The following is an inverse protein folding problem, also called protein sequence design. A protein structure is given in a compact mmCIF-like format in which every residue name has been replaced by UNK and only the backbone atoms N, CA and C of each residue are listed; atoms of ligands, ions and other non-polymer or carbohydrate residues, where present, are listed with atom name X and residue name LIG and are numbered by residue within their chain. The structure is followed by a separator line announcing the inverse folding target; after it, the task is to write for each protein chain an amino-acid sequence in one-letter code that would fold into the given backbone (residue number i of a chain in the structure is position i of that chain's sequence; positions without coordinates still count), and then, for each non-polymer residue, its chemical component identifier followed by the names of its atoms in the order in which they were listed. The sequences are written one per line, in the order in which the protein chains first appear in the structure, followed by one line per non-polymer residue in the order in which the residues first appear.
data_IF_409463129939
#
_entry.id   IF_409463129939
#
_cell.length_a   1.000
_cell.length_b   1.000
_cell.length_c   1.000
_cell.angle_alpha   90.00
_cell.angle_beta   90.00
_cell.angle_gamma   90.00
#
_symmetry.space_group_name_H-M   'P 1'
#
loop_
_entity.id
_entity.type
_entity.pdbx_description
1 polymer ?
#
# COMPACT_ATOMS: atom_id res chain seq x y z
N UNK A 1 8.63 11.62 11.44
CA UNK A 1 9.26 11.70 10.50
C UNK A 1 9.91 10.29 9.73
N UNK A 2 10.72 9.58 10.29
CA UNK A 2 11.26 8.17 9.84
C UNK A 2 10.67 7.09 9.46
N UNK A 3 9.49 7.10 10.20
CA UNK A 3 8.07 6.11 9.66
C UNK A 3 7.75 6.21 8.45
N UNK A 4 7.80 7.51 8.24
CA UNK A 4 6.92 7.93 6.71
C UNK A 4 7.84 7.69 5.82
N UNK A 5 9.16 7.90 5.87
CA UNK A 5 10.44 7.42 4.76
C UNK A 5 9.78 6.24 4.43
N UNK A 6 10.42 5.34 5.46
CA UNK A 6 9.97 3.71 5.40
C UNK A 6 8.68 3.27 4.86
N UNK A 7 7.41 3.70 5.21
CA UNK A 7 6.31 3.44 4.38
C UNK A 7 6.59 3.43 2.70
N UNK A 8 7.08 5.48 2.61
CA UNK A 8 6.78 5.72 1.17
C UNK A 8 7.61 4.64 0.62
N UNK A 9 8.99 4.18 1.13
CA UNK A 9 9.83 3.46 0.63
C UNK A 9 8.94 1.87 0.57
N UNK A 10 7.98 1.55 1.33
CA UNK A 10 7.24 0.27 0.55
C UNK A 10 6.47 0.45 -0.14
N UNK A 11 5.49 1.86 -0.34
CA UNK A 11 4.99 2.28 -1.43
C UNK A 11 5.38 1.88 -2.58
N UNK A 12 6.03 2.75 -2.70
CA UNK A 12 7.11 2.23 -4.33
C UNK A 12 7.54 1.13 -4.61
N UNK A 13 8.51 0.41 -3.30
CA UNK A 13 8.58 -1.22 -3.10
C UNK A 13 8.15 -1.77 -2.40
N UNK A 14 7.39 -2.14 -2.66
CA UNK A 14 6.23 -3.38 -2.08
C UNK A 14 7.16 -4.46 -1.81
N UNK A 15 7.06 -5.06 -0.74
CA UNK A 15 7.54 -6.30 -0.39
C UNK A 15 6.54 -7.43 0.23
N UNK A 16 5.39 -8.48 -0.81
CA UNK A 16 5.45 -8.86 -1.78
C UNK A 16 4.96 -7.81 -2.60
N UNK A 17 5.36 -7.71 -3.99
CA UNK A 17 4.69 -6.75 -5.05
C UNK A 17 3.59 -7.73 -5.69
N UNK A 18 3.26 -8.44 -5.40
CA UNK A 18 1.85 -9.62 -5.92
C UNK A 18 1.48 -10.32 -4.90
N UNK A 19 0.19 -10.19 -4.46
CA UNK A 19 -0.58 -10.64 -3.54
C UNK A 19 -1.93 -12.02 -4.80
N UNK A 20 -1.32 -13.13 -3.99
CA UNK A 20 -2.35 -14.24 -5.00
C UNK A 20 -3.74 -14.76 -4.01
N UNK A 21 -4.77 -15.55 -4.18
CA UNK A 21 -5.37 -16.34 -3.89
C UNK A 21 -5.89 -17.04 -4.74
N UNK A 22 -6.53 -18.26 -4.34
CA UNK A 22 -7.24 -19.15 -5.08
C UNK A 22 -9.00 -18.92 -4.44
N UNK A 23 -9.82 -18.70 -5.79
CA UNK A 23 -11.24 -19.37 -5.35
C UNK A 23 -11.00 -20.27 -4.91
N UNK A 24 -11.87 -20.94 -3.81
CA UNK A 24 -12.32 -22.49 -3.18
C UNK A 24 -13.93 -23.07 -3.92
N UNK A 25 -14.54 -21.73 -4.13
CA UNK A 25 -15.72 -22.09 -4.73
C UNK A 25 -16.02 -21.09 -5.83
N UNK A 26 -16.92 -20.86 -6.63
CA UNK A 26 -17.44 -20.29 -8.34
C UNK A 26 -17.73 -19.10 -6.85
N UNK A 27 -17.43 -17.51 -7.43
CA UNK A 27 -17.62 -16.96 -7.22
C UNK A 27 -18.17 -15.38 -8.24
N UNK A 28 -18.47 -14.85 -7.69
CA UNK A 28 -18.46 -13.54 -8.39
C UNK A 28 -17.68 -12.13 -8.28
N UNK A 29 -16.39 -11.62 -9.04
CA UNK A 29 -15.47 -10.92 -8.51
C UNK A 29 -16.37 -9.28 -8.84
N UNK A 30 -16.43 -8.24 -7.64
CA UNK A 30 -17.56 -6.87 -8.35
C UNK A 30 -16.30 -6.47 -9.55
N UNK A 31 -16.87 -5.75 -10.72
CA UNK A 31 -16.52 -4.51 -11.60
C UNK A 31 -15.06 -3.72 -11.75
N UNK A 32 -15.31 -3.09 -10.04
CA UNK A 32 -14.72 -2.64 -9.53
C UNK A 32 -14.86 -0.92 -11.07
N UNK A 33 -13.90 0.05 -10.77
CA UNK A 33 -14.02 1.22 -11.06
C UNK A 33 -13.76 0.74 -12.85
N UNK A 34 -14.93 1.63 -13.93
CA UNK A 34 -15.03 1.64 -15.26
C UNK A 34 -15.27 0.15 -15.69
N UNK A 35 -15.29 -1.36 -14.64
CA UNK A 35 -15.78 -2.38 -15.21
C UNK A 35 -17.17 -2.72 -15.49
N UNK A 36 -17.51 -3.57 -15.47
CA UNK A 36 -18.60 -5.02 -16.04
C UNK A 36 -19.67 -4.65 -14.53
N UNK A 37 -21.06 -3.86 -14.41
CA UNK A 37 -21.64 -3.59 -13.26
C UNK A 37 -22.33 -4.67 -12.55
N UNK A 38 -21.98 -5.79 -13.83
CA UNK A 38 -22.81 -7.21 -13.23
C UNK A 38 -21.60 -8.01 -12.84
N UNK A 39 -20.19 -7.57 -12.85
CA UNK A 39 -18.70 -8.33 -12.03
C UNK A 39 -18.46 -9.14 -12.86
N UNK A 40 -17.82 -10.13 -13.06
CA UNK A 40 -17.06 -11.18 -13.33
C UNK A 40 -16.96 -12.48 -12.64
N UNK A 41 -17.57 -13.23 -13.28
CA UNK A 41 -17.79 -14.79 -12.94
C UNK A 41 -16.15 -14.96 -12.66
N UNK A 42 -15.80 -15.67 -11.56
CA UNK A 42 -14.98 -16.33 -10.46
C UNK A 42 -14.72 -17.76 -10.73
N UNK A 43 -14.82 -18.91 -11.63
CA UNK A 43 -15.34 -20.59 -10.98
C UNK A 43 -13.89 -20.66 -10.36
N UNK A 44 -14.41 -21.87 -9.27
CA UNK A 44 -13.53 -22.42 -8.16
C UNK A 44 -12.32 -23.12 -8.97
N UNK A 45 -10.96 -22.97 -7.91
CA UNK A 45 -9.82 -23.10 -8.82
C UNK A 45 -8.41 -22.10 -9.15
N UNK A 46 -9.90 -20.92 -9.82
CA UNK A 46 -9.22 -19.97 -10.50
C UNK A 46 -8.12 -18.94 -9.33
N UNK A 47 -7.01 -18.85 -9.92
CA UNK A 47 -6.01 -17.81 -9.03
C UNK A 47 -6.36 -16.68 -9.46
N UNK A 48 -6.45 -15.37 -8.18
CA UNK A 48 -6.56 -13.93 -8.60
C UNK A 48 -5.38 -13.37 -7.79
N UNK A 49 -5.09 -12.57 -8.79
CA UNK A 49 -3.45 -12.19 -8.34
C UNK A 49 -3.81 -10.34 -8.44
N UNK A 50 -3.05 -9.86 -7.35
CA UNK A 50 -3.55 -8.12 -7.36
C UNK A 50 -2.39 -7.35 -6.98
N UNK A 51 -2.28 -6.65 -8.00
CA UNK A 51 -0.59 -5.90 -7.98
C UNK A 51 -0.65 -5.38 -7.09
N UNK A 52 0.11 -5.65 -6.60
CA UNK A 52 0.33 -4.28 -5.52
C UNK A 52 1.05 -3.51 -5.78
N UNK A 53 2.48 -3.47 -6.59
CA UNK A 53 2.91 -2.86 -7.19
C UNK A 53 2.46 -1.75 -8.41
N UNK A 54 1.52 -2.08 -9.19
CA UNK A 54 0.61 -1.26 -10.08
C UNK A 54 -0.33 -0.27 -8.27
N UNK A 55 -1.19 -1.01 -7.38
CA UNK A 55 -1.89 -0.73 -7.14
C UNK A 55 -1.12 0.62 -6.09
N UNK A 56 -0.11 0.90 -5.82
CA UNK A 56 0.90 1.28 -4.91
C UNK A 56 1.25 2.71 -5.33
N UNK A 57 0.83 3.04 -7.18
CA UNK A 57 1.08 3.68 -7.99
C UNK A 57 -0.02 4.00 -9.06
N UNK A 58 -0.81 3.51 -9.03
CA UNK A 58 -2.28 4.05 -9.66
C UNK A 58 -2.16 5.92 -9.42
N UNK A 59 -2.32 6.24 -10.49
CA UNK A 59 -2.66 7.89 -10.59
C UNK A 59 -3.97 8.15 -10.53
N UNK A 60 -4.93 6.91 -10.19
CA UNK A 60 -6.38 6.51 -9.38
C UNK A 60 -6.05 7.09 -7.84
N UNK A 61 -5.23 6.59 -7.48
CA UNK A 61 -5.28 6.94 -6.17
C UNK A 61 -4.06 7.48 -5.04
N UNK A 62 -2.73 8.07 -6.06
CA UNK A 62 -2.02 8.68 -5.84
C UNK A 62 -1.27 9.83 -6.50
N UNK A 63 -1.37 10.99 -6.54
CA UNK A 63 -1.11 12.28 -7.04
C UNK A 63 0.33 12.08 -7.04
N UNK A 64 1.07 12.52 -8.11
CA UNK A 64 2.54 12.36 -8.22
C UNK A 64 3.27 10.81 -7.99
N UNK A 65 2.47 10.05 -8.72
CA UNK A 65 2.37 8.24 -7.66
C UNK A 65 3.77 8.17 -7.92
N UNK A 66 5.10 8.32 -8.96
CA UNK A 66 6.40 8.18 -8.80
C UNK A 66 7.18 8.64 -8.06
N UNK A 67 6.87 10.08 -7.53
CA UNK A 67 7.43 10.59 -6.51
C UNK A 67 7.64 9.77 -5.04
N UNK A 68 8.83 10.10 -4.69
CA UNK A 68 8.68 9.74 -3.06
C UNK A 68 8.48 11.17 -2.36
N UNK A 69 7.40 10.70 -1.79
CA UNK A 69 7.20 11.92 -1.09
C UNK A 69 6.37 10.99 0.60
N UNK A 70 6.98 11.09 1.43
CA UNK A 70 6.85 10.84 2.76
C UNK A 70 5.41 11.40 3.46
N UNK A 71 5.41 12.75 3.17
CA UNK A 71 3.89 13.51 4.27
C UNK A 71 3.01 13.11 3.28
N UNK A 72 2.82 12.85 1.93
CA UNK A 72 1.78 12.40 1.41
C UNK A 72 0.28 11.37 2.33
N UNK A 73 0.86 11.09 3.25
CA UNK A 73 0.18 10.01 4.22
C UNK A 73 -0.55 11.06 5.23
N UNK A 74 -0.38 12.12 5.38
CA UNK A 74 -0.31 13.19 5.95
C UNK A 74 -1.47 14.22 6.06
N UNK A 75 -1.71 14.50 4.81
CA UNK A 75 -2.97 14.82 4.14
C UNK A 75 -3.74 14.26 3.56
N UNK A 76 -5.25 14.39 3.69
CA UNK A 76 -6.05 13.34 3.31
C UNK A 76 -6.11 13.71 2.26
N UNK A 77 -6.44 12.18 1.00
CA UNK A 77 -6.40 12.90 -0.46
C UNK A 77 -7.70 11.76 -1.33
N UNK A 78 -9.00 11.84 -1.87
CA UNK A 78 -9.69 11.29 -2.69
C UNK A 78 -10.18 11.43 -3.80
N UNK A 79 -10.59 10.24 -4.73
CA UNK A 79 -10.85 10.27 -6.23
C UNK A 79 -12.29 10.58 -5.96
N UNK A 80 -13.19 11.60 -6.32
CA UNK A 80 -14.52 11.20 -6.47
C UNK A 80 -15.00 10.25 -8.13
N UNK A 81 -13.62 10.14 -9.01
CA UNK A 81 -14.31 9.34 -10.20
C UNK A 81 -14.22 8.11 -9.72
N UNK A 82 -13.88 7.69 -8.28
CA UNK A 82 -13.78 6.22 -7.91
C UNK A 82 -14.78 5.80 -7.13
N UNK A 83 -15.88 5.36 -7.33
CA UNK A 83 -17.31 5.24 -6.70
C UNK A 83 -16.21 3.93 -6.00
N UNK A 84 -17.22 3.92 -4.42
CA UNK A 84 -16.47 3.22 -3.55
C UNK A 84 -15.29 3.34 -2.87
N UNK A 85 -14.27 4.30 -3.09
CA UNK A 85 -13.25 4.07 -2.53
C UNK A 85 -13.50 5.38 -1.43
N UNK A 86 -13.45 5.25 -0.10
CA UNK A 86 -13.15 6.33 0.75
C UNK A 86 -12.11 6.73 0.81
N UNK A 87 -11.12 7.01 -0.09
CA UNK A 87 -9.86 7.87 -0.49
C UNK A 87 -9.25 7.57 1.20
N UNK A 88 -7.95 8.41 1.14
CA UNK A 88 -6.84 8.27 2.12
C UNK A 88 -7.29 9.36 3.34
N UNK A 89 -7.55 8.92 4.04
CA UNK A 89 -7.90 10.01 5.87
C UNK A 89 -6.78 9.17 6.94
N UNK A 90 -5.82 10.11 7.13
CA UNK A 90 -4.98 9.55 8.29
C UNK A 90 -5.91 9.41 9.86
N UNK A 91 -7.14 9.66 9.82
CA UNK A 91 -7.78 9.83 11.30
C UNK A 91 -8.66 8.27 11.08
N UNK A 92 -8.62 7.62 10.23
CA UNK A 92 -8.98 6.53 9.93
C UNK A 92 -8.36 5.12 11.28
N UNK A 93 -6.93 5.12 11.30
CA UNK A 93 -6.45 4.44 12.12
C UNK A 93 -5.93 5.08 13.22
N UNK A 94 -6.40 5.82 14.18
CA UNK A 94 -6.14 5.97 15.38
C UNK A 94 -5.08 5.31 15.99
N UNK A 95 -3.93 6.17 16.58
CA UNK A 95 -3.04 5.03 17.63
C UNK A 95 -1.89 3.77 16.50
N UNK A 96 -1.80 3.84 14.96
CA UNK A 96 -1.37 3.24 14.66
C UNK A 96 -0.43 4.00 14.38
N UNK A 97 1.16 3.05 14.50
CA UNK A 97 2.58 3.06 14.36
C UNK A 97 2.83 3.54 13.04
N UNK A 98 2.25 3.27 11.85
CA UNK A 98 2.15 3.66 10.71
C UNK A 98 1.21 3.65 9.86
N UNK A 99 1.25 4.46 8.51
CA UNK A 99 0.09 4.64 7.37
C UNK A 99 -0.05 3.36 7.28
N UNK A 100 -1.09 2.58 6.82
CA UNK A 100 -1.78 1.70 7.02
C UNK A 100 -3.33 1.24 5.86
N UNK A 101 -3.58 0.15 5.58
CA UNK A 101 -4.52 -0.71 4.67
C UNK A 101 -6.20 0.19 5.44
N UNK A 102 -5.93 0.45 6.51
CA UNK A 102 -7.01 0.74 7.05
C UNK A 102 -7.42 2.58 6.56
N UNK A 103 -5.86 3.27 6.56
CA UNK A 103 -6.16 5.07 6.58
C UNK A 103 -6.07 4.94 5.04
N UNK A 104 -5.80 3.95 4.13
CA UNK A 104 -6.34 4.40 2.23
C UNK A 104 -7.40 3.56 1.88
N UNK A 105 -7.93 2.85 2.67
CA UNK A 105 -9.07 2.14 2.25
C UNK A 105 -8.64 1.03 1.02
N UNK A 106 -7.94 0.56 1.35
CA UNK A 106 -6.75 -1.04 0.59
C UNK A 106 -6.35 -0.24 -0.37
N UNK A 107 -6.30 1.06 -0.50
CA UNK A 107 -5.18 1.43 -1.75
C UNK A 107 -3.87 1.52 -1.56
N UNK A 108 -3.03 1.54 -0.54
CA UNK A 108 -1.66 0.90 0.43
C UNK A 108 -2.08 -0.26 1.55
N UNK A 109 -0.81 -1.18 0.93
CA UNK A 109 -0.95 -2.84 1.21
C UNK A 109 0.46 -2.83 1.69
N UNK A 110 1.44 -2.41 2.51
CA UNK A 110 2.95 -2.70 2.83
C UNK A 110 2.65 -4.02 3.33
N UNK A 111 2.06 -4.75 4.42
CA UNK A 111 1.63 -5.69 5.01
C UNK A 111 0.73 -6.88 4.40
N UNK A 112 -0.12 -6.28 3.34
CA UNK A 112 -1.26 -6.61 2.75
C UNK A 112 -2.78 -6.30 3.81
N UNK A 113 -3.24 -7.34 3.87
CA UNK A 113 -4.61 -6.83 4.73
C UNK A 113 -5.77 -7.64 5.01
N UNK A 114 -6.74 -7.24 5.73
CA UNK A 114 -7.94 -8.81 6.74
C UNK A 114 -7.10 -9.89 7.06
N UNK A 115 -7.58 -11.32 7.05
CA UNK A 115 -7.11 -12.37 7.86
C UNK A 115 -5.55 -12.73 7.34
N UNK A 116 -5.11 -12.46 6.60
CA UNK A 116 -3.78 -12.83 5.59
C UNK A 116 -2.57 -11.78 5.86
N UNK A 117 -3.22 -10.61 6.60
CA UNK A 117 -1.76 -9.86 7.11
C UNK A 117 -1.00 -9.61 7.77
N UNK A 118 0.36 -9.41 7.33
CA UNK A 118 1.72 -9.46 8.13
C UNK A 118 1.75 -9.51 9.60
N UNK A 119 1.72 -10.80 10.36
CA UNK A 119 1.92 -10.53 11.51
C UNK A 119 3.03 -9.59 11.94
N UNK A 120 4.14 -9.93 11.23
CA UNK A 120 5.40 -8.78 11.77
C UNK A 120 5.31 -7.56 11.45
N UNK A 121 4.12 -7.27 11.20
CA UNK A 121 4.14 -5.71 10.73
C UNK A 121 4.77 -4.31 11.61
N UNK A 122 4.65 -4.14 12.81
CA UNK A 122 4.89 -3.55 14.20
C UNK A 122 6.34 -3.94 13.78
N UNK A 123 6.50 -5.19 14.20
CA UNK A 123 8.20 -5.00 14.24
C UNK A 123 9.33 -4.82 13.21
N UNK A 124 8.41 -5.26 11.91
CA UNK A 124 9.55 -4.42 11.11
C UNK A 124 9.25 -3.06 10.73
N UNK A 125 8.87 -2.73 11.10
CA UNK A 125 8.55 -1.31 11.14
C UNK A 125 9.38 -0.38 12.30
N UNK A 126 9.16 -1.04 13.30
CA UNK A 126 9.91 -0.70 14.29
C UNK A 126 11.93 -0.98 14.23
N UNK A 127 12.74 -2.11 13.89
CA UNK A 127 13.09 -2.57 13.24
C UNK A 127 14.00 -1.48 12.12
N UNK A 128 13.10 -1.13 11.19
CA UNK A 128 13.52 -0.49 9.60
C UNK A 128 13.63 1.15 10.92
N UNK A 129 12.89 1.46 11.01
CA UNK A 129 13.02 3.18 12.12
C UNK A 129 14.08 2.84 12.51
N UNK A 130 14.76 1.98 13.50
CA UNK A 130 15.82 2.28 14.32
C UNK A 130 17.04 1.95 13.71
N UNK A 131 17.12 1.09 12.46
CA UNK A 131 18.22 0.78 11.44
C UNK A 131 18.14 1.90 10.57
N UNK A 132 17.76 2.92 10.10
CA UNK A 132 17.38 3.89 9.53
C UNK A 132 17.90 5.08 10.51
N UNK A 133 17.05 5.29 11.58
CA UNK A 133 18.04 6.29 12.50
C UNK A 133 19.40 6.30 12.83
N UNK A 134 19.86 4.87 13.12
CA UNK A 134 21.28 4.84 13.30
C UNK A 134 22.33 4.96 12.14
N UNK A 135 21.75 4.39 10.88
CA UNK A 135 22.30 4.90 9.91
C UNK A 135 22.67 6.70 9.77
N UNK A 136 21.71 7.43 9.40
CA UNK A 136 21.23 8.48 9.48
C UNK A 136 21.73 9.30 10.91
N UNK A 137 22.27 8.53 11.81
CA UNK A 137 23.04 9.38 13.21
C UNK A 137 24.49 9.59 13.21
N UNK A 138 24.98 8.52 12.49
CA UNK A 138 26.34 7.87 12.33
C UNK A 138 27.17 7.71 10.62
N UNK A 139 26.32 8.26 10.08
CA UNK A 139 27.00 8.17 8.72
C UNK A 139 26.18 9.28 7.76
N UNK A 140 27.24 10.25 6.84
CA UNK A 140 26.58 10.87 6.21
C UNK A 140 26.39 9.97 4.82
N UNK A 141 25.44 10.25 4.23
CA UNK A 141 25.47 9.12 3.02
C UNK A 141 25.18 10.19 1.38
N UNK A 142 26.26 9.80 0.58
CA UNK A 142 25.51 10.41 -0.68
C UNK A 142 25.85 10.17 -1.85
N UNK A 143 24.90 9.88 -2.87
CA UNK A 143 24.63 8.99 -4.14
C UNK A 143 26.03 9.36 -5.22
N UNK A 144 27.04 8.37 -5.19
CA UNK A 144 27.55 8.49 -6.18
C UNK A 144 27.22 8.59 -7.41
N UNK A 145 26.83 9.38 -8.16
CA UNK A 145 27.04 9.64 -9.51
C UNK A 145 27.73 9.16 -10.44
N UNK A 146 27.63 7.74 -10.86
CA UNK A 146 29.38 7.59 -11.68
C UNK A 146 28.34 7.93 -13.13
N UNK A 147 29.68 9.10 -13.32
CA UNK A 147 29.32 9.45 -15.14
C UNK A 147 29.57 8.26 -15.86
#
# INVERSE_FOLDING_TARGET
YIRLIVVEALRLYPQPPLLIRRSLKSDVLPGGHKGDKDGYAIPAGTDVFISVYNLHRSPYFWDRPHDFEPERFLVQNKNEEIEGWGGLDPSRSPGALYPNEVISDFAFLPFGGGPRKCVGDQFALMESTVALTLLLQNFDVELNRWN
#
